data_IF_726938245288
#
_entry.id   IF_726938245288
#
_cell.length_a   1.000
_cell.length_b   1.000
_cell.length_c   1.000
_cell.angle_alpha   90.00
_cell.angle_beta   90.00
_cell.angle_gamma   90.00
#
_symmetry.space_group_name_H-M   'P 1'
#
loop_
_entity.id
_entity.type
_entity.pdbx_description
1 polymer ?
#
# COMPACT_ATOMS: atom_id res chain seq x y z
N UNK A 1 12.52 16.13 63.15
CA UNK A 1 13.11 15.92 62.02
C UNK A 1 13.90 15.01 61.34
N UNK A 2 14.74 13.63 62.19
CA UNK A 2 14.31 12.56 61.37
C UNK A 2 13.06 11.87 60.74
N UNK A 3 12.22 11.96 61.86
CA UNK A 3 10.80 11.78 61.43
C UNK A 3 9.92 12.08 60.03
N UNK A 4 10.24 13.53 60.20
CA UNK A 4 10.12 13.92 58.96
C UNK A 4 10.74 13.85 57.18
N UNK A 5 12.06 13.36 57.38
CA UNK A 5 13.20 12.58 56.82
C UNK A 5 12.32 11.00 56.29
N UNK A 6 12.30 10.56 57.13
CA UNK A 6 12.12 8.66 56.77
C UNK A 6 10.62 9.10 56.26
N UNK A 7 9.91 9.46 56.72
CA UNK A 7 8.16 9.64 56.16
C UNK A 7 8.43 10.27 54.84
N UNK A 8 9.11 10.79 54.48
CA UNK A 8 9.99 11.42 53.23
C UNK A 8 10.15 10.15 52.10
N UNK A 9 11.13 9.78 53.02
CA UNK A 9 12.11 8.73 52.03
C UNK A 9 11.12 6.92 51.23
N UNK A 10 10.25 6.83 53.15
CA UNK A 10 9.43 5.91 52.19
C UNK A 10 7.91 6.28 51.99
N UNK A 11 7.66 7.60 51.43
CA UNK A 11 6.77 8.16 50.47
C UNK A 11 8.07 7.91 49.25
N UNK A 12 9.16 8.54 48.93
CA UNK A 12 10.03 8.51 47.93
C UNK A 12 9.98 6.96 47.48
N UNK A 13 10.25 6.05 48.15
CA UNK A 13 10.54 4.75 47.74
C UNK A 13 9.30 4.23 47.29
N UNK A 14 7.69 4.00 47.93
CA UNK A 14 6.48 3.75 47.75
C UNK A 14 6.27 4.60 45.96
N UNK A 15 6.52 5.42 45.92
CA UNK A 15 6.54 6.40 45.03
C UNK A 15 7.20 6.32 43.60
N UNK A 16 8.29 5.38 43.89
CA UNK A 16 9.32 4.79 42.97
C UNK A 16 8.71 3.56 42.25
N UNK A 17 8.21 2.50 43.14
CA UNK A 17 7.58 1.34 43.10
C UNK A 17 6.29 1.42 41.96
N UNK A 18 5.16 2.58 42.13
CA UNK A 18 4.19 3.23 41.92
C UNK A 18 4.69 3.49 40.31
N UNK A 19 5.63 3.88 39.70
CA UNK A 19 6.10 4.33 38.22
C UNK A 19 6.74 3.08 37.60
N UNK A 20 7.40 2.13 38.46
CA UNK A 20 8.21 0.90 37.72
C UNK A 20 6.76 0.27 37.32
N UNK A 21 5.83 -0.33 38.23
CA UNK A 21 4.38 -0.63 38.28
C UNK A 21 3.69 0.07 36.84
N UNK A 22 3.52 1.27 36.91
CA UNK A 22 2.66 1.70 35.92
C UNK A 22 2.99 1.52 34.79
N UNK A 23 4.56 1.84 34.44
CA UNK A 23 5.40 1.87 33.64
C UNK A 23 5.60 0.72 32.73
N UNK A 24 5.30 -0.58 33.71
CA UNK A 24 5.66 -2.08 32.97
C UNK A 24 3.74 -1.93 32.45
N UNK A 25 3.68 -1.82 33.32
CA UNK A 25 1.58 -2.09 32.76
C UNK A 25 1.67 -1.56 31.12
N UNK A 26 1.93 -0.02 31.48
CA UNK A 26 1.98 0.68 29.78
C UNK A 26 2.66 -0.04 28.83
N UNK A 27 4.34 -0.26 29.06
CA UNK A 27 4.76 -1.26 28.07
C UNK A 27 3.91 -2.79 27.73
N UNK A 28 3.22 -3.25 28.56
CA UNK A 28 2.44 -4.39 28.56
C UNK A 28 1.29 -3.96 27.68
N UNK A 29 0.45 -3.21 27.83
CA UNK A 29 -0.31 -2.38 26.91
C UNK A 29 -0.36 -2.10 25.73
N UNK A 30 1.08 -1.43 25.51
CA UNK A 30 1.68 -1.04 24.12
C UNK A 30 1.59 -1.75 23.21
N UNK A 31 2.62 -3.09 24.19
CA UNK A 31 3.56 -3.89 23.51
C UNK A 31 1.98 -5.05 22.58
N UNK A 32 0.91 -5.21 23.52
CA UNK A 32 -0.31 -6.34 23.01
C UNK A 32 -0.87 -5.27 21.48
N UNK A 33 -1.32 -4.19 21.77
CA UNK A 33 -1.82 -2.90 20.58
C UNK A 33 -0.64 -2.97 19.69
N UNK A 34 0.21 -2.75 19.49
CA UNK A 34 1.68 -3.04 18.81
C UNK A 34 1.76 -4.62 17.89
N UNK A 35 1.11 -5.60 18.47
CA UNK A 35 1.17 -6.74 18.21
C UNK A 35 -0.16 -6.94 17.20
N UNK A 36 -1.50 -6.09 17.67
CA UNK A 36 -2.12 -6.05 16.87
C UNK A 36 -2.19 -5.36 15.68
N UNK A 37 -1.27 -4.49 15.01
CA UNK A 37 -1.51 -3.53 14.66
C UNK A 37 -0.41 -4.16 13.64
N UNK A 38 0.69 -5.06 13.91
CA UNK A 38 1.63 -5.91 13.29
C UNK A 38 1.02 -6.81 12.46
N UNK A 39 0.08 -7.28 13.38
CA UNK A 39 -0.61 -8.74 12.89
C UNK A 39 -1.70 -8.22 11.45
N UNK A 40 -2.50 -6.79 11.51
CA UNK A 40 -2.71 -5.93 10.35
C UNK A 40 -1.84 -5.76 9.30
N UNK A 41 -0.61 -5.39 9.30
CA UNK A 41 -0.04 -4.55 9.01
C UNK A 41 0.67 -5.76 8.11
N UNK A 42 0.80 -6.92 8.36
CA UNK A 42 1.70 -8.03 7.55
C UNK A 42 0.20 -8.37 6.42
N UNK A 43 -1.02 -8.55 6.77
CA UNK A 43 -2.00 -8.60 6.06
C UNK A 43 -2.38 -7.81 4.52
N UNK A 44 -1.90 -6.44 5.51
CA UNK A 44 -2.16 -5.12 4.20
C UNK A 44 -1.44 -5.20 3.52
N UNK A 45 0.05 -5.75 3.54
CA UNK A 45 1.07 -5.83 2.66
C UNK A 45 1.23 -7.17 2.06
N UNK A 46 0.91 -7.98 2.60
CA UNK A 46 0.32 -9.54 1.43
C UNK A 46 -1.05 -9.14 0.33
N UNK A 47 -1.77 -7.96 1.15
CA UNK A 47 -2.87 -7.84 0.29
C UNK A 47 -2.31 -6.42 -0.98
N UNK A 48 -1.35 -5.42 -0.70
CA UNK A 48 -0.78 -4.76 -1.22
C UNK A 48 -0.03 -5.46 -2.75
N UNK A 49 0.89 -6.76 -2.50
CA UNK A 49 1.75 -7.62 -3.01
C UNK A 49 0.47 -8.30 -3.88
N UNK A 50 -0.59 -8.99 -3.73
CA UNK A 50 -1.30 -9.21 -4.33
C UNK A 50 -1.89 -8.76 -5.51
N UNK A 51 -2.68 -7.53 -4.86
CA UNK A 51 -2.93 -6.31 -5.91
C UNK A 51 -2.07 -5.67 -7.28
N UNK A 52 -0.70 -5.50 -6.67
CA UNK A 52 0.37 -5.23 -7.33
C UNK A 52 0.59 -6.72 -8.64
N UNK A 53 0.53 -7.52 -8.38
CA UNK A 53 0.60 -8.71 -8.97
C UNK A 53 -0.51 -9.14 -10.19
N UNK A 54 -1.37 -8.75 -9.43
CA UNK A 54 -2.77 -8.64 -10.48
C UNK A 54 -2.61 -7.60 -11.19
N UNK A 55 -2.54 -6.61 -10.61
CA UNK A 55 -2.15 -5.32 -12.01
C UNK A 55 -0.92 -5.34 -12.86
N UNK A 56 -0.20 -6.02 -12.33
CA UNK A 56 1.04 -6.11 -13.55
C UNK A 56 0.60 -7.21 -14.98
N UNK A 57 -0.22 -8.24 -14.09
CA UNK A 57 -0.87 -9.08 -15.23
C UNK A 57 -1.68 -8.61 -15.84
N UNK A 58 -2.43 -7.96 -15.65
CA UNK A 58 -3.38 -7.00 -16.60
C UNK A 58 -2.34 -6.53 -17.37
N UNK A 59 -1.40 -5.71 -16.68
CA UNK A 59 -0.51 -4.95 -18.04
C UNK A 59 -0.16 -5.50 -18.84
N UNK A 60 0.46 -6.72 -18.32
CA UNK A 60 0.94 -7.68 -19.41
C UNK A 60 0.30 -8.35 -20.35
N UNK A 61 -0.98 -8.65 -19.90
CA UNK A 61 -2.52 -9.24 -20.71
C UNK A 61 -2.65 -7.83 -21.86
N UNK A 62 -2.52 -6.49 -21.56
CA UNK A 62 -3.01 -5.63 -22.35
C UNK A 62 -1.70 -5.12 -23.21
N UNK A 63 -0.50 -5.67 -22.87
CA UNK A 63 0.78 -5.27 -23.54
C UNK A 63 0.48 -6.37 -24.82
N UNK A 64 0.25 -7.66 -24.44
CA UNK A 64 0.16 -9.12 -25.44
C UNK A 64 -1.20 -8.31 -26.50
N UNK A 65 -2.15 -7.92 -25.75
CA UNK A 65 -2.89 -7.62 -26.97
C UNK A 65 -2.99 -6.58 -27.91
N UNK A 66 -2.10 -5.39 -27.29
CA UNK A 66 -1.76 -4.56 -28.21
C UNK A 66 -0.75 -4.91 -29.08
N UNK A 67 0.52 -5.28 -29.06
CA UNK A 67 1.17 -6.80 -30.08
C UNK A 67 0.48 -7.26 -31.06
N UNK A 68 -0.61 -7.85 -30.53
CA UNK A 68 -1.79 -8.91 -31.62
C UNK A 68 -2.93 -7.32 -32.57
N UNK A 69 -3.05 -6.78 -31.53
CA UNK A 69 -3.81 -5.99 -32.55
C UNK A 69 -2.82 -4.65 -33.22
N UNK A 70 -1.34 -4.80 -32.74
CA UNK A 70 -0.45 -3.81 -34.00
C UNK A 70 -0.05 -5.04 -35.11
N UNK A 71 0.01 -6.37 -35.04
CA UNK A 71 0.12 -7.18 -36.08
C UNK A 71 -1.26 -7.04 -36.91
N UNK A 72 -2.28 -6.78 -36.63
CA UNK A 72 -3.17 -6.83 -37.54
C UNK A 72 -3.71 -5.73 -38.17
N UNK A 73 -3.20 -4.55 -37.28
CA UNK A 73 -2.92 -3.12 -38.27
C UNK A 73 -2.20 -3.10 -39.21
N UNK A 74 -0.85 -3.67 -38.88
CA UNK A 74 0.05 -4.33 -39.86
C UNK A 74 -0.32 -4.68 -40.90
N UNK A 75 -0.80 -5.85 -40.84
CA UNK A 75 -1.05 -6.64 -41.83
C UNK A 75 -2.85 -6.12 -43.00
N UNK A 76 -3.49 -5.29 -42.19
CA UNK A 76 -4.58 -4.46 -42.95
C UNK A 76 -3.70 -3.26 -43.75
N UNK A 77 -2.36 -2.20 -43.19
CA UNK A 77 -1.81 -1.88 -44.06
C UNK A 77 -1.37 -2.18 -45.32
N UNK A 78 -0.69 -3.42 -45.02
CA UNK A 78 0.05 -3.98 -46.05
C UNK A 78 -0.99 -4.36 -47.17
N UNK A 79 -1.72 -4.78 -46.88
CA UNK A 79 -3.36 -5.24 -47.64
C UNK A 79 -4.04 -3.58 -48.54
N UNK A 80 -3.80 -3.12 -47.72
CA UNK A 80 -4.29 -1.86 -48.63
C UNK A 80 -2.95 -0.93 -49.16
N UNK A 81 -1.73 -0.79 -48.66
CA UNK A 81 -0.88 -0.78 -49.99
C UNK A 81 -1.12 -1.72 -51.32
N UNK A 82 -1.23 -2.69 -50.83
CA UNK A 82 -0.61 -3.65 -52.04
C UNK A 82 -2.19 -3.71 -53.31
N UNK A 83 -3.01 -3.07 -52.16
CA UNK A 83 -4.14 -2.91 -53.44
C UNK A 83 -4.09 -1.39 -54.01
N UNK A 84 -3.52 -0.65 -53.56
CA UNK A 84 -3.47 1.15 -54.04
C UNK A 84 -2.37 1.03 -55.02
N UNK A 85 -1.27 -0.19 -54.99
CA UNK A 85 -0.15 -0.16 -55.94
C UNK A 85 -0.74 -0.99 -57.04
N UNK A 86 -0.44 -2.28 -56.97
CA UNK A 86 -1.01 -3.34 -57.68
C UNK A 86 -2.41 -3.86 -57.95
N UNK A 87 -3.44 -2.92 -57.67
CA UNK A 87 -4.73 -3.02 -57.85
C UNK A 87 -5.56 -2.70 -59.32
N UNK A 88 -4.65 -2.34 -60.21
CA UNK A 88 -4.46 -1.76 -61.48
C UNK A 88 -4.53 -3.14 -62.85
N UNK A 89 -5.39 -3.79 -62.58
CA UNK A 89 -5.08 -5.60 -62.90
C UNK A 89 -6.35 -6.53 -62.24
N UNK A 90 -6.25 -6.28 -61.20
CA UNK A 90 -7.00 -7.16 -60.47
C UNK A 90 -8.67 -7.18 -61.01
N UNK A 91 -9.37 -8.63 -61.04
CA UNK A 91 -10.80 -9.08 -61.42
C UNK A 91 -11.73 -8.20 -60.46
N UNK A 92 -12.93 -8.19 -60.56
CA UNK A 92 -13.87 -7.54 -59.53
C UNK A 92 -13.99 -8.43 -58.65
N UNK A 93 -13.99 -9.66 -58.55
CA UNK A 93 -14.07 -10.87 -57.55
C UNK A 93 -12.75 -11.05 -56.84
N UNK A 94 -11.61 -10.94 -57.58
CA UNK A 94 -10.34 -10.57 -56.51
C UNK A 94 -10.16 -9.05 -55.47
N UNK A 95 -11.02 -8.26 -56.14
CA UNK A 95 -10.62 -7.31 -55.39
C UNK A 95 -12.02 -7.24 -54.09
N UNK A 96 -12.79 -7.78 -54.43
CA UNK A 96 -14.03 -8.44 -53.45
C UNK A 96 -13.30 -8.74 -52.42
N UNK A 97 -12.58 -9.93 -52.52
CA UNK A 97 -11.69 -10.59 -51.61
C UNK A 97 -10.90 -10.04 -50.55
N UNK A 98 -10.13 -9.16 -51.22
CA UNK A 98 -9.23 -8.48 -50.39
C UNK A 98 -10.09 -7.28 -49.73
N UNK A 99 -11.00 -6.80 -50.43
CA UNK A 99 -11.71 -5.92 -49.60
C UNK A 99 -12.41 -6.66 -48.19
N UNK A 100 -12.88 -8.32 -48.52
CA UNK A 100 -13.00 -8.26 -47.18
C UNK A 100 -12.34 -9.08 -45.95
N UNK A 101 -11.30 -9.16 -46.66
CA UNK A 101 -10.20 -9.44 -45.66
C UNK A 101 -9.67 -8.14 -45.23
N UNK A 102 -9.69 -6.66 -45.58
CA UNK A 102 -9.46 -5.30 -44.72
C UNK A 102 -10.59 -5.68 -43.62
N UNK A 103 -11.60 -6.14 -44.27
CA UNK A 103 -12.92 -5.49 -42.85
C UNK A 103 -12.73 -6.79 -42.08
N UNK A 104 -12.30 -7.70 -41.68
CA UNK A 104 -12.30 -8.61 -41.58
C UNK A 104 -10.88 -8.44 -40.09
N UNK A 105 -10.09 -7.57 -40.62
CA UNK A 105 -9.03 -7.33 -39.80
C UNK A 105 -9.34 -5.88 -39.32
N UNK A 106 -10.23 -5.29 -40.00
CA UNK A 106 -10.84 -3.53 -39.05
C UNK A 106 -11.80 -4.45 -37.89
N UNK A 107 -12.26 -5.07 -38.31
CA UNK A 107 -13.77 -5.34 -36.69
C UNK A 107 -12.51 -6.75 -35.65
N UNK A 108 -11.32 -7.02 -36.02
CA UNK A 108 -10.74 -7.75 -35.26
C UNK A 108 -9.93 -6.55 -34.22
N UNK A 109 -9.46 -6.14 -35.62
CA UNK A 109 -8.86 -4.48 -34.31
C UNK A 109 -9.56 -3.39 -33.51
N UNK A 110 -11.07 -3.35 -34.19
CA UNK A 110 -11.91 -2.72 -32.91
C UNK A 110 -12.26 -3.32 -32.23
N UNK A 111 -12.31 -4.75 -31.85
CA UNK A 111 -12.64 -5.91 -30.74
C UNK A 111 -11.81 -5.71 -29.73
N UNK A 112 -10.28 -5.70 -30.16
CA UNK A 112 -9.07 -5.64 -29.57
C UNK A 112 -8.85 -4.32 -28.95
N UNK A 113 -9.70 -3.19 -29.50
CA UNK A 113 -9.64 -1.98 -28.91
C UNK A 113 -10.80 -1.99 -27.81
N UNK A 114 -11.64 -2.74 -28.03
CA UNK A 114 -12.79 -2.56 -26.74
C UNK A 114 -12.09 -3.74 -25.32
N UNK A 115 -11.54 -4.46 -25.62
CA UNK A 115 -11.21 -5.77 -24.84
C UNK A 115 -9.71 -5.28 -24.07
N UNK A 116 -9.08 -4.04 -24.52
CA UNK A 116 -7.89 -3.64 -24.57
C UNK A 116 -8.72 -2.32 -23.07
N UNK A 117 -9.45 -2.26 -23.92
CA UNK A 117 -9.99 -0.97 -22.45
C UNK A 117 -10.45 -1.61 -21.32
N UNK A 118 -11.25 -2.53 -21.56
CA UNK A 118 -11.75 -3.11 -19.91
C UNK A 118 -10.25 -3.69 -19.08
N UNK A 119 -9.33 -4.32 -19.68
CA UNK A 119 -8.19 -4.83 -19.13
C UNK A 119 -7.25 -3.70 -18.74
N UNK A 120 -7.04 -2.45 -19.37
CA UNK A 120 -6.75 -1.24 -18.76
C UNK A 120 -7.41 -0.85 -17.54
N UNK A 121 -8.77 -0.66 -17.68
CA UNK A 121 -9.51 -0.17 -16.34
C UNK A 121 -9.26 -1.37 -15.27
N UNK A 122 -9.18 -2.76 -15.62
CA UNK A 122 -9.04 -3.69 -14.07
C UNK A 122 -7.63 -3.31 -13.57
N UNK A 123 -6.63 -3.23 -14.22
CA UNK A 123 -5.78 -2.66 -14.03
C UNK A 123 -5.47 -1.81 -13.37
N UNK A 124 -5.49 -0.67 -13.51
CA UNK A 124 -5.74 0.72 -13.26
C UNK A 124 -6.93 0.32 -11.35
N UNK A 125 -7.87 -0.47 -11.77
CA UNK A 125 -8.52 -0.62 -10.32
C UNK A 125 -7.61 -1.27 -9.41
N UNK A 126 -6.63 -2.36 -10.03
CA UNK A 126 -5.71 -3.09 -8.76
C UNK A 126 -5.20 -2.26 -8.22
N UNK A 127 -4.40 -1.15 -9.03
CA UNK A 127 -3.20 -0.39 -8.43
C UNK A 127 -4.47 1.14 -7.80
N UNK A 128 -5.33 1.48 -7.87
CA UNK A 128 -6.23 2.04 -6.93
C UNK A 128 -6.40 1.53 -5.37
N UNK A 129 -6.98 -0.07 -5.71
CA UNK A 129 -6.84 -0.74 -4.43
C UNK A 129 -5.60 -0.79 -3.37
N UNK A 130 -4.12 -0.81 -4.28
CA UNK A 130 -2.84 -1.12 -3.87
C UNK A 130 -2.45 0.38 -2.78
N UNK A 131 -2.91 1.48 -3.55
CA UNK A 131 -2.67 2.78 -3.43
C UNK A 131 -3.40 3.16 -1.98
N UNK A 132 -4.55 2.26 -1.54
CA UNK A 132 -5.46 2.70 -0.89
C UNK A 132 -5.22 1.65 0.41
N UNK A 133 -4.53 0.54 0.03
CA UNK A 133 -3.83 -0.01 0.95
C UNK A 133 -2.68 0.03 1.42
N UNK A 134 -1.69 0.73 0.67
CA UNK A 134 -0.26 2.00 1.08
C UNK A 134 -0.63 2.41 1.81
N UNK A 135 -1.85 3.72 1.85
CA UNK A 135 -2.25 4.68 2.69
C UNK A 135 -2.71 3.77 4.23
N UNK A 136 -3.02 2.43 4.48
CA UNK A 136 -3.35 2.09 5.38
C UNK A 136 -1.90 1.41 6.07
N UNK A 137 -1.05 0.91 5.25
CA UNK A 137 0.43 0.25 5.74
C UNK A 137 1.00 1.28 6.30
N UNK A 138 1.08 2.52 5.30
CA UNK A 138 2.17 3.87 6.15
C UNK A 138 1.65 4.09 7.42
N UNK A 139 0.16 4.08 8.00
CA UNK A 139 0.13 4.41 9.26
C UNK A 139 0.36 3.13 10.36
N UNK A 140 0.10 2.09 10.07
CA UNK A 140 0.66 0.65 10.80
C UNK A 140 2.03 1.04 11.21
N UNK A 141 2.87 1.29 10.00
CA UNK A 141 4.57 1.43 9.99
C UNK A 141 4.38 2.33 11.08
N UNK A 142 3.99 3.68 11.31
CA UNK A 142 4.61 4.61 12.09
C UNK A 142 4.10 4.46 12.76
N UNK A 143 3.04 4.33 13.39
CA UNK A 143 2.60 3.61 14.53
C UNK A 143 3.19 2.45 15.36
N UNK A 144 3.69 1.64 14.73
CA UNK A 144 5.31 0.78 15.35
C UNK A 144 5.87 1.34 15.74
N UNK A 145 6.62 2.18 14.72
CA UNK A 145 7.74 3.19 15.06
C UNK A 145 7.45 3.43 16.17
N UNK A 146 6.79 5.00 16.82
CA UNK A 146 6.31 5.45 17.95
C UNK A 146 5.81 4.77 18.67
N UNK A 147 5.25 3.83 18.68
CA UNK A 147 5.16 2.65 20.05
C UNK A 147 6.67 2.06 20.36
N UNK A 148 6.96 1.58 19.56
CA UNK A 148 8.57 1.30 19.59
C UNK A 148 9.19 2.11 20.33
N UNK A 149 9.21 3.63 20.07
CA UNK A 149 9.54 4.22 20.77
C UNK A 149 9.41 4.55 22.20
N UNK A 150 8.02 4.63 22.25
CA UNK A 150 7.21 5.03 23.58
C UNK A 150 7.92 3.99 24.73
N UNK A 151 7.95 2.79 24.24
CA UNK A 151 8.56 1.44 25.25
C UNK A 151 9.85 1.72 25.28
N UNK A 152 11.03 2.10 24.63
CA UNK A 152 11.97 2.27 24.94
C UNK A 152 12.28 3.37 25.76
N UNK A 153 11.64 3.99 26.30
CA UNK A 153 11.59 5.16 26.45
C UNK A 153 10.93 4.77 28.49
N UNK A 154 10.13 4.23 28.21
CA UNK A 154 9.68 3.66 29.12
C UNK A 154 10.65 2.88 29.85
N UNK A 155 11.33 2.12 29.22
CA UNK A 155 12.67 1.37 29.77
C UNK A 155 13.50 1.67 30.21
N UNK A 156 13.63 3.04 29.61
CA UNK A 156 14.67 3.88 30.69
C UNK A 156 14.71 4.41 31.62
N UNK A 157 12.89 5.07 31.55
CA UNK A 157 11.79 5.25 32.42
C UNK A 157 12.05 4.37 33.66
N UNK A 158 12.38 3.30 33.74
CA UNK A 158 12.17 2.29 34.43
C UNK A 158 13.74 1.61 35.70
N UNK A 159 14.86 2.11 34.54
CA UNK A 159 16.08 2.80 34.82
C UNK A 159 16.47 3.36 35.74
N UNK A 160 15.91 4.62 35.33
CA UNK A 160 16.34 6.04 35.55
C UNK A 160 15.76 6.04 36.90
N UNK A 161 14.40 5.70 37.16
CA UNK A 161 13.03 6.04 38.20
C UNK A 161 12.89 7.53 37.85
N UNK A 162 13.30 8.40 37.05
CA UNK A 162 13.20 9.70 37.12
C UNK A 162 11.36 9.80 36.18
N UNK A 163 10.64 10.48 36.91
CA UNK A 163 9.26 11.23 36.52
C UNK A 163 8.78 11.44 35.86
N UNK A 164 10.12 12.76 34.95
CA UNK A 164 9.86 13.19 33.75
C UNK A 164 9.78 12.63 32.77
N UNK A 165 10.53 11.15 32.63
CA UNK A 165 11.15 10.78 31.35
C UNK A 165 9.77 9.41 31.42
N UNK A 166 9.19 9.44 32.00
CA UNK A 166 7.38 8.73 32.12
C UNK A 166 7.00 9.63 31.18
N UNK A 167 6.69 11.19 31.62
CA UNK A 167 5.83 12.09 31.04
C UNK A 167 6.53 12.04 29.50
N UNK A 168 7.70 11.86 29.12
CA UNK A 168 7.80 12.03 27.81
C UNK A 168 8.08 10.97 26.89
N UNK A 169 7.65 9.53 27.77
CA UNK A 169 7.27 8.75 27.07
C UNK A 169 6.08 8.11 26.28
N UNK A 170 5.15 9.03 27.23
CA UNK A 170 4.20 8.57 26.70
C UNK A 170 3.39 9.31 25.46
N UNK A 171 4.24 10.38 25.00
CA UNK A 171 3.84 11.40 23.59
C UNK A 171 4.06 10.41 22.77
N UNK A 172 4.82 10.03 22.36
CA UNK A 172 5.40 9.20 21.30
C UNK A 172 4.27 7.42 21.12
N UNK A 173 3.71 7.25 22.61
CA UNK A 173 3.00 6.17 22.70
C UNK A 173 1.39 6.39 22.10
N UNK A 174 1.18 8.20 22.51
CA UNK A 174 -0.22 8.32 22.06
C UNK A 174 -0.55 9.00 20.45
N UNK A 175 0.54 9.49 19.73
CA UNK A 175 0.72 9.39 18.78
C UNK A 175 0.50 8.11 17.98
N UNK A 176 1.80 6.95 18.39
CA UNK A 176 1.56 5.19 17.81
C UNK A 176 0.07 5.16 18.21
N UNK A 177 -0.55 5.18 19.38
CA UNK A 177 -2.36 4.73 19.36
C UNK A 177 -3.30 5.38 18.75
N UNK A 178 -3.08 6.66 18.35
CA UNK A 178 -3.95 7.49 17.47
C UNK A 178 -3.75 6.92 16.49
N UNK A 179 -2.24 6.95 15.65
CA UNK A 179 -2.16 6.20 13.89
C UNK A 179 -2.88 5.01 14.05
N UNK A 180 -2.35 3.88 14.93
CA UNK A 180 -2.57 2.59 14.76
C UNK A 180 -4.68 2.38 14.64
N UNK A 181 -4.88 3.31 15.83
CA UNK A 181 -6.31 3.12 15.51
C UNK A 181 -7.43 3.87 14.61
N UNK A 182 -6.07 4.98 13.90
CA UNK A 182 -6.67 5.53 12.53
C UNK A 182 -6.75 4.24 11.67
N UNK A 183 -5.31 3.62 11.50
CA UNK A 183 -5.35 2.64 10.32
C UNK A 183 -6.55 1.80 10.53
N UNK A 184 -6.25 1.28 11.96
CA UNK A 184 -7.60 0.01 11.77
C UNK A 184 -9.44 0.27 11.56
N UNK A 185 -9.57 1.91 12.18
CA UNK A 185 -10.48 2.62 11.54
C UNK A 185 -10.64 3.02 10.34
N UNK A 186 -10.11 2.62 9.45
CA UNK A 186 -9.59 3.11 8.14
C UNK A 186 -10.03 4.43 7.48
N UNK A 187 -9.05 5.38 8.41
CA UNK A 187 -9.69 6.88 8.13
C UNK A 187 -9.06 7.30 6.86
N UNK A 188 -9.64 8.35 6.03
CA UNK A 188 -9.24 8.46 4.57
C UNK A 188 -8.16 9.69 4.85
N UNK A 189 -7.16 9.87 5.73
CA UNK A 189 -6.18 10.66 5.66
C UNK A 189 -5.14 9.67 5.12
N UNK A 190 -4.29 10.94 4.71
CA UNK A 190 -2.76 10.60 4.16
C UNK A 190 -1.89 11.01 5.43
N UNK A 191 -1.08 9.98 5.77
CA UNK A 191 0.53 10.30 6.34
C UNK A 191 1.58 10.14 5.27
N UNK A 192 2.23 10.56 4.90
CA UNK A 192 3.49 10.85 4.07
C UNK A 192 4.44 10.24 4.83
N UNK A 193 4.99 8.79 4.67
CA UNK A 193 6.01 8.26 5.46
C UNK A 193 7.04 9.22 4.64
N UNK A 194 8.31 9.33 5.55
CA UNK A 194 9.48 10.16 5.52
C UNK A 194 10.45 9.14 4.49
N UNK A 195 11.02 9.42 3.36
CA UNK A 195 11.72 8.71 2.42
C UNK A 195 12.81 7.98 2.73
N UNK A 196 13.19 7.93 3.97
CA UNK A 196 14.31 7.11 4.15
C UNK A 196 13.43 5.92 5.49
N UNK A 197 11.80 5.94 5.70
CA UNK A 197 11.42 4.98 5.86
C UNK A 197 10.35 4.63 5.08
N UNK A 198 10.09 5.19 3.98
CA UNK A 198 9.48 3.85 2.22
C UNK A 198 10.73 3.61 1.53
#
# INVERSE_FOLDING_TARGET
>A
MEDAIDVAQEAAEGAEDRLVSAAAVAIALLATFMAFCGVKGDNTDYAIIQENADAMDQWAMYQAKSMKQYMFELQRDDLQAEMAVGGVGLSAAARGELIGMVQGYEATIERYEGEKKEIKGTAEGHEQARDALNETANKLDLAEVFLSLSVALMAITILTKRRWLFGVSLVPGLIGVLLGLAALAGLPFSVPLPSFLA
#
